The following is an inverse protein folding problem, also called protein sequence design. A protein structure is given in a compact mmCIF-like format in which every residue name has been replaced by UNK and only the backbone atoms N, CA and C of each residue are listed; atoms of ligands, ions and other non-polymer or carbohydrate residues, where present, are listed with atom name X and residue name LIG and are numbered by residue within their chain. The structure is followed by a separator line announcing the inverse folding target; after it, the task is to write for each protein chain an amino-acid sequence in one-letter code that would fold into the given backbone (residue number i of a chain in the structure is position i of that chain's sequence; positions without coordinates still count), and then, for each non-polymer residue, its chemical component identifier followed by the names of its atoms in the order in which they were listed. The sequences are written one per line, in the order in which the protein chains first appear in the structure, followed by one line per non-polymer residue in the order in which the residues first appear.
data_IF_323428900048
#
_entry.id   IF_323428900048
#
_cell.length_a   1.000
_cell.length_b   1.000
_cell.length_c   1.000
_cell.angle_alpha   90.00
_cell.angle_beta   90.00
_cell.angle_gamma   90.00
#
_symmetry.space_group_name_H-M   'P 1'
#
loop_
_entity.id
_entity.type
_entity.pdbx_description
1 polymer ?
#
# COMPACT_ATOMS: atom_id res chain seq x y z
N UNK A 1 -12.29 10.85 0.28
CA UNK A 1 -13.52 11.21 0.73
C UNK A 1 -14.72 11.08 0.03
N UNK A 2 -15.70 10.64 0.08
CA UNK A 2 -17.04 10.67 -0.23
C UNK A 2 -17.64 11.26 -0.29
N UNK A 3 -19.03 11.71 -0.60
CA UNK A 3 -19.80 12.33 -0.89
C UNK A 3 -20.65 13.09 0.74
N UNK A 4 -20.03 11.64 1.44
CA UNK A 4 -20.70 11.27 2.98
C UNK A 4 -19.98 11.81 4.09
N UNK A 5 -18.69 12.66 3.94
CA UNK A 5 -17.75 13.01 4.27
C UNK A 5 -16.83 11.91 4.66
N UNK A 6 -17.33 10.62 4.46
CA UNK A 6 -16.46 10.02 4.77
C UNK A 6 -14.90 9.77 4.27
N UNK A 7 -13.99 9.42 4.64
CA UNK A 7 -12.47 9.44 4.31
C UNK A 7 -11.87 7.90 4.40
N UNK A 8 -10.84 7.46 3.40
CA UNK A 8 -9.85 6.42 3.70
C UNK A 8 -8.42 7.35 3.27
N UNK A 9 -7.25 6.88 3.49
CA UNK A 9 -6.09 6.90 3.71
C UNK A 9 -5.47 5.92 3.20
N UNK A 10 -4.39 5.68 2.14
CA UNK A 10 -3.83 4.90 1.53
C UNK A 10 -2.83 4.74 1.82
N UNK A 11 -1.57 3.48 2.57
CA UNK A 11 0.09 3.77 2.77
C UNK A 11 0.42 2.64 2.74
N UNK A 12 1.57 3.08 2.68
CA UNK A 12 2.34 1.31 3.00
C UNK A 12 2.59 1.42 3.99
N UNK A 13 2.84 -0.05 4.72
CA UNK A 13 3.30 -0.27 5.88
C UNK A 13 4.61 -0.88 5.82
N UNK A 14 5.54 -0.86 6.50
CA UNK A 14 6.50 -1.77 6.74
C UNK A 14 7.31 -1.55 8.13
N UNK A 15 8.02 -2.25 9.24
CA UNK A 15 8.42 -2.46 10.07
C UNK A 15 9.42 -3.31 10.31
N UNK A 16 9.64 -3.50 11.95
CA UNK A 16 10.25 -5.07 12.09
C UNK A 16 9.27 -6.47 12.06
N UNK A 17 8.03 -6.00 12.46
CA UNK A 17 6.87 -7.11 11.96
C UNK A 17 6.10 -7.34 11.05
N UNK A 18 6.16 -6.42 9.85
CA UNK A 18 6.12 -6.50 8.93
C UNK A 18 6.63 -5.80 7.78
N UNK A 19 6.69 -7.48 6.67
CA UNK A 19 7.52 -7.37 4.95
C UNK A 19 6.26 -6.06 4.33
N UNK A 20 7.06 -5.30 3.58
CA UNK A 20 6.47 -4.33 2.94
C UNK A 20 5.10 -4.09 2.51
N UNK A 21 3.77 -4.23 2.97
CA UNK A 21 2.91 -4.50 2.91
C UNK A 21 1.57 -2.93 2.24
N UNK A 22 0.71 -3.32 1.64
CA UNK A 22 -0.48 -2.23 1.31
C UNK A 22 -1.37 -2.18 2.72
N UNK A 23 -1.75 -1.05 3.48
CA UNK A 23 -2.43 -0.66 4.29
C UNK A 23 -3.34 0.17 3.96
N UNK A 24 -4.43 0.55 4.59
CA UNK A 24 -5.20 1.59 5.12
C UNK A 24 -5.79 1.58 6.15
N UNK A 25 -6.15 2.92 6.54
CA UNK A 25 -7.04 3.57 7.73
C UNK A 25 -8.41 4.68 7.10
N UNK A 26 -9.66 4.44 7.87
CA UNK A 26 -10.62 4.63 7.46
C UNK A 26 -10.33 6.28 8.67
N UNK A 27 -10.70 7.34 7.89
CA UNK A 27 -10.86 8.74 8.52
C UNK A 27 -12.04 9.05 8.78
N UNK A 28 -12.59 9.79 10.18
CA UNK A 28 -13.79 10.59 10.62
C UNK A 28 -13.50 11.51 11.07
N UNK A 29 -14.22 13.34 10.59
CA UNK A 29 -13.78 14.02 11.64
C UNK A 29 -14.07 14.20 13.04
N UNK A 30 -14.97 13.56 13.33
CA UNK A 30 -15.12 13.50 14.68
C UNK A 30 -14.12 12.42 15.81
N UNK A 31 -14.17 11.50 14.43
CA UNK A 31 -13.00 10.25 16.01
C UNK A 31 -11.77 10.37 15.37
N UNK A 32 -11.05 11.04 14.37
CA UNK A 32 -9.90 11.02 13.91
C UNK A 32 -9.17 9.85 12.93
N UNK A 33 -8.39 9.30 12.97
CA UNK A 33 -7.97 8.21 12.24
C UNK A 33 -8.39 7.10 12.82
N UNK A 34 -9.18 6.11 12.25
CA UNK A 34 -9.28 4.62 12.72
C UNK A 34 -8.07 3.55 12.76
N UNK A 35 -8.79 2.33 13.23
CA UNK A 35 -7.28 0.91 13.11
C UNK A 35 -6.39 1.15 11.55
N UNK A 36 -5.59 0.90 11.64
CA UNK A 36 -4.57 0.50 10.58
C UNK A 36 -4.86 -0.95 10.13
N UNK A 37 -5.32 -1.21 8.66
CA UNK A 37 -5.89 -2.56 8.12
C UNK A 37 -4.72 -3.08 7.06
N UNK A 38 -4.29 -3.86 7.04
CA UNK A 38 -3.56 -4.20 6.27
C UNK A 38 -4.35 -5.26 5.18
N UNK A 39 -4.34 -4.92 4.11
CA UNK A 39 -5.54 -5.21 3.02
C UNK A 39 -4.34 -5.89 2.13
N UNK A 40 -3.02 -6.06 2.31
CA UNK A 40 -2.36 -7.01 1.50
C UNK A 40 -1.28 -7.02 2.14
N UNK A 41 -0.59 -8.31 3.19
CA UNK A 41 0.44 -8.60 3.60
C UNK A 41 1.47 -9.12 2.88
N UNK A 42 2.93 -8.18 2.81
CA UNK A 42 4.08 -8.55 2.45
C UNK A 42 4.30 -9.81 3.03
N UNK A 43 4.56 -10.75 2.15
CA UNK A 43 5.47 -11.68 1.88
C UNK A 43 7.27 -12.00 2.05
N UNK A 44 7.35 -10.76 1.96
CA UNK A 44 9.36 -10.83 1.35
C UNK A 44 9.59 -9.45 2.01
N UNK A 45 10.61 -9.23 2.12
CA UNK A 45 11.18 -7.73 1.91
C UNK A 45 11.64 -7.78 0.41
N UNK A 46 11.44 -5.77 0.52
CA UNK A 46 12.00 -5.52 -0.45
C UNK A 46 13.68 -5.28 -1.08
N UNK A 47 14.06 -6.36 -1.82
CA UNK A 47 15.78 -6.22 -2.11
C UNK A 47 15.97 -5.86 -3.20
N UNK A 48 14.96 -5.17 -4.23
CA UNK A 48 15.31 -3.98 -4.79
C UNK A 48 15.74 -4.41 -6.19
N UNK A 49 14.78 -5.32 -6.85
CA UNK A 49 15.00 -4.84 -8.38
C UNK A 49 14.62 -3.65 -8.88
N UNK A 50 15.13 -2.39 -8.55
CA UNK A 50 14.85 -1.00 -8.66
C UNK A 50 15.75 -1.00 -9.25
N UNK A 51 16.75 -1.71 -10.01
CA UNK A 51 18.03 -1.40 -10.70
C UNK A 51 19.00 -0.46 -9.98
N UNK A 52 18.32 -0.07 -8.83
CA UNK A 52 19.66 0.87 -8.01
C UNK A 52 20.63 -0.52 -7.45
N UNK A 53 21.02 -1.59 -7.14
CA UNK A 53 21.65 -2.07 -6.73
C UNK A 53 23.15 -2.37 -7.64
N UNK A 54 22.80 -2.61 -8.94
CA UNK A 54 23.73 -2.80 -10.12
C UNK A 54 24.56 -1.88 -10.18
N UNK A 55 23.79 -0.56 -10.17
CA UNK A 55 24.25 0.73 -10.01
C UNK A 55 25.15 1.39 -8.98
N UNK A 56 25.27 0.57 -7.57
CA UNK A 56 25.97 0.69 -6.18
C UNK A 56 24.90 1.57 -5.52
N UNK A 57 23.84 1.72 -5.81
CA UNK A 57 23.18 2.05 -5.04
C UNK A 57 22.84 0.85 -3.68
N UNK A 58 22.70 1.39 -2.26
CA UNK A 58 23.00 0.50 -1.30
C UNK A 58 21.22 -0.04 -0.82
N UNK A 59 19.87 1.05 -1.39
CA UNK A 59 18.88 0.74 -0.90
C UNK A 59 17.91 0.64 -2.39
N UNK A 60 17.00 -0.70 -2.12
CA UNK A 60 16.12 -0.62 -3.24
C UNK A 60 15.40 0.84 -2.88
N UNK A 61 14.00 0.86 -4.34
CA UNK A 61 13.21 1.81 -3.81
C UNK A 61 11.94 1.25 -4.19
N UNK A 62 11.06 1.81 -3.11
CA UNK A 62 9.45 1.08 -3.17
C UNK A 62 8.83 2.13 -2.38
N UNK A 63 7.41 1.63 -2.88
CA UNK A 63 6.39 2.04 -2.03
C UNK A 63 6.24 3.74 -2.52
N UNK A 64 6.41 4.39 -3.53
CA UNK A 64 6.26 5.94 -4.04
C UNK A 64 4.86 6.48 -4.06
N UNK A 65 4.04 4.74 -4.60
CA UNK A 65 2.62 5.80 -4.83
C UNK A 65 1.85 4.76 -3.99
N UNK A 66 0.52 5.59 -3.57
CA UNK A 66 -0.57 4.69 -2.98
C UNK A 66 -2.05 5.89 -3.42
N UNK A 67 -2.76 5.49 -3.92
CA UNK A 67 -4.06 6.75 -4.21
C UNK A 67 -5.20 5.99 -3.43
N UNK A 68 -6.39 6.61 -3.24
CA UNK A 68 -7.49 6.75 -2.83
C UNK A 68 -8.47 7.24 -3.85
N UNK A 69 -9.69 6.91 -4.51
CA UNK A 69 -10.84 7.87 -5.06
C UNK A 69 -12.22 7.06 -5.03
N UNK A 70 -12.74 7.88 -4.60
CA UNK A 70 -14.45 7.66 -3.85
C UNK A 70 -14.88 7.31 -5.79
N UNK A 71 -16.16 6.77 -5.53
CA UNK A 71 -17.16 6.65 -6.88
C UNK A 71 -18.19 6.89 -6.15
N UNK A 72 -19.08 7.04 -7.75
CA UNK A 72 -20.39 7.72 -7.55
C UNK A 72 -21.26 6.72 -6.46
N UNK A 73 -21.11 5.64 -5.86
CA UNK A 73 -21.95 5.00 -5.41
C UNK A 73 -21.59 5.29 -3.73
N UNK A 74 -20.41 6.08 -3.49
CA UNK A 74 -19.39 6.34 -2.20
C UNK A 74 -18.83 5.40 -1.41
N UNK A 75 -18.50 4.42 -2.33
CA UNK A 75 -17.62 3.65 -2.07
C UNK A 75 -16.16 4.14 -2.55
N UNK A 76 -15.11 3.94 -1.84
CA UNK A 76 -13.67 4.04 -1.73
C UNK A 76 -12.54 3.17 -2.49
N UNK A 77 -12.10 3.47 -3.58
CA UNK A 77 -11.40 2.25 -4.48
C UNK A 77 -9.85 2.76 -4.06
N UNK A 78 -8.48 1.57 -3.45
CA UNK A 78 -7.61 1.76 -3.35
C UNK A 78 -6.65 1.55 -3.82
N UNK A 79 -5.83 1.46 -4.21
CA UNK A 79 -4.22 0.91 -4.88
C UNK A 79 -3.16 1.74 -4.32
N UNK A 80 -2.63 0.18 -3.51
CA UNK A 80 -1.37 -0.17 -3.13
C UNK A 80 -0.54 -0.83 -3.50
N UNK A 81 1.13 -0.47 -3.04
CA UNK A 81 2.05 -1.77 -3.63
C UNK A 81 2.20 -2.58 -2.55
N UNK A 82 2.91 -3.18 -2.97
CA UNK A 82 3.11 -4.63 -1.36
C UNK A 82 4.53 -5.91 -2.20
N UNK A 83 4.88 -6.39 -1.55
CA UNK A 83 5.88 -7.50 -1.84
C UNK A 83 5.05 -8.95 -1.77
N UNK A 84 4.30 -9.20 -2.80
CA UNK A 84 4.04 -10.50 -3.02
C UNK A 84 5.67 -11.99 -2.71
N UNK A 85 4.46 -12.95 -2.36
CA UNK A 85 5.57 -14.00 -2.10
C UNK A 85 5.99 -14.56 -3.90
N UNK A 86 6.59 -14.04 -4.08
CA UNK A 86 7.24 -14.42 -6.14
C UNK A 86 8.28 -14.57 -6.11
N UNK A 87 8.95 -15.13 -7.55
CA UNK A 87 10.32 -15.21 -7.73
C UNK A 87 11.09 -13.47 -7.89
N UNK A 88 12.27 -13.48 -7.65
CA UNK A 88 13.01 -12.36 -7.61
C UNK A 88 13.81 -12.10 -8.35
N UNK A 89 14.09 -13.12 -9.79
CA UNK A 89 15.17 -13.57 -10.45
C UNK A 89 15.47 -12.15 -11.39
N UNK A 90 14.87 -11.65 -12.22
CA UNK A 90 15.27 -10.29 -13.07
C UNK A 90 14.71 -9.26 -12.86
N UNK A 91 13.39 -9.58 -12.88
CA UNK A 91 12.19 -8.52 -11.96
C UNK A 91 11.94 -8.76 -10.84
N UNK A 92 12.26 -7.14 -10.34
CA UNK A 92 11.36 -6.78 -9.11
C UNK A 92 9.98 -7.53 -8.69
N UNK A 93 10.11 -8.23 -7.37
CA UNK A 93 8.40 -8.97 -7.28
C UNK A 93 7.57 -7.75 -6.46
N UNK A 94 7.33 -6.62 -6.64
CA UNK A 94 6.07 -5.83 -6.11
C UNK A 94 5.42 -6.15 -6.94
N UNK A 95 4.03 -5.85 -6.25
CA UNK A 95 2.78 -6.06 -6.97
C UNK A 95 1.96 -5.01 -6.59
N UNK A 96 0.46 -4.86 -7.14
CA UNK A 96 -0.38 -3.78 -6.51
C UNK A 96 -1.43 -4.58 -6.44
N UNK A 97 -2.16 -3.86 -5.14
CA UNK A 97 -3.17 -4.50 -4.85
C UNK A 97 -4.41 -3.48 -4.79
N UNK A 98 -5.61 -3.82 -5.59
CA UNK A 98 -6.73 -2.94 -5.51
C UNK A 98 -7.43 -3.57 -4.39
N UNK A 99 -8.21 -2.29 -3.56
CA UNK A 99 -9.12 -2.68 -2.03
C UNK A 99 -10.39 -2.03 -2.37
N UNK A 100 -11.53 -2.16 -2.35
CA UNK A 100 -12.97 -1.34 -2.11
C UNK A 100 -13.31 -1.18 -0.47
N UNK A 101 -13.35 -0.13 -0.12
CA UNK A 101 -14.02 0.39 1.21
C UNK A 101 -15.34 0.79 0.90
N UNK A 102 -15.90 0.69 2.28
CA UNK A 102 -17.32 1.01 2.10
C UNK A 102 -17.49 1.98 3.50
N UNK A 103 -17.19 2.60 3.51
CA UNK A 103 -16.59 3.85 4.89
C UNK A 103 -18.36 3.76 5.82
#
# INVERSE_FOLDING_TARGET
MNASGKAVIAFSVVGQDFFPSAGFASLDAVNGAGAIVISAPGALPDYGFTGYVPFGFRSARWGDYSRAVADESGAIWLGNEFIPNGPRDILANWGTFITMVNP
#
